data_IF_243840925642
#
_entry.id   IF_243840925642
#
_cell.length_a   1.000
_cell.length_b   1.000
_cell.length_c   1.000
_cell.angle_alpha   90.00
_cell.angle_beta   90.00
_cell.angle_gamma   90.00
#
_symmetry.space_group_name_H-M   'P 1'
#
loop_
_entity.id
_entity.type
_entity.pdbx_description
1 polymer ?
#
# COMPACT_ATOMS: atom_id res chain seq x y z
N UNK A 1 31.81 -57.94 17.18
CA UNK A 1 30.86 -57.11 18.16
C UNK A 1 31.06 -55.91 18.05
N UNK A 2 29.79 -55.26 17.19
CA UNK A 2 29.96 -54.26 16.96
C UNK A 2 28.55 -53.55 17.20
N UNK A 3 28.98 -52.10 18.18
CA UNK A 3 27.99 -51.60 19.21
C UNK A 3 27.80 -50.50 18.15
N UNK A 4 25.93 -50.63 18.00
CA UNK A 4 25.44 -49.03 17.14
C UNK A 4 25.15 -48.57 18.58
N UNK A 5 25.74 -47.27 18.28
CA UNK A 5 25.35 -46.18 19.22
C UNK A 5 23.79 -45.48 18.12
N UNK A 6 22.85 -45.65 18.56
CA UNK A 6 21.42 -44.98 18.23
C UNK A 6 21.62 -43.28 18.92
N UNK A 7 22.14 -42.24 18.33
CA UNK A 7 21.47 -41.04 18.94
C UNK A 7 19.90 -40.43 18.56
N UNK A 8 19.69 -40.34 19.46
CA UNK A 8 18.15 -39.94 19.27
C UNK A 8 18.03 -38.56 19.28
N UNK A 9 17.79 -37.93 17.56
CA UNK A 9 17.43 -36.32 18.06
C UNK A 9 16.57 -35.65 18.91
N UNK A 10 16.52 -35.18 19.62
CA UNK A 10 15.11 -34.00 19.97
C UNK A 10 14.47 -33.68 18.82
N UNK A 11 13.33 -34.06 18.59
CA UNK A 11 12.43 -32.69 18.13
C UNK A 11 12.11 -31.83 18.75
N UNK A 12 12.80 -30.68 17.99
CA UNK A 12 12.54 -29.34 18.78
C UNK A 12 10.57 -29.04 17.67
N UNK A 13 9.94 -28.86 18.80
CA UNK A 13 7.92 -28.94 18.24
C UNK A 13 8.64 -27.41 18.59
N UNK A 14 8.48 -26.73 17.02
CA UNK A 14 7.95 -25.10 16.84
C UNK A 14 6.45 -25.00 17.14
N UNK A 15 6.85 -24.31 18.37
CA UNK A 15 5.34 -24.00 18.87
C UNK A 15 4.72 -22.74 17.75
N UNK A 16 4.56 -22.85 16.63
CA UNK A 16 3.78 -21.80 15.61
C UNK A 16 2.95 -20.49 16.35
N UNK A 17 2.98 -20.79 17.44
CA UNK A 17 1.61 -19.77 18.65
C UNK A 17 1.69 -18.52 17.69
N UNK A 18 1.06 -17.92 16.68
CA UNK A 18 1.11 -16.61 15.71
C UNK A 18 -0.28 -16.11 17.08
N UNK A 19 0.61 -14.95 17.10
CA UNK A 19 -0.04 -13.67 18.22
C UNK A 19 -1.63 -13.80 17.67
N UNK A 20 -2.21 -14.06 18.71
CA UNK A 20 -3.49 -13.84 18.07
C UNK A 20 -3.94 -12.41 18.34
N UNK A 21 -4.98 -12.14 17.58
CA UNK A 21 -5.43 -10.65 17.64
C UNK A 21 -6.46 -10.47 19.22
N UNK A 22 -6.01 -9.42 19.44
CA UNK A 22 -6.65 -9.33 21.01
C UNK A 22 -8.08 -8.65 20.86
N UNK A 23 -8.59 -9.88 21.48
CA UNK A 23 -10.39 -9.88 21.87
C UNK A 23 -10.34 -7.96 22.00
N UNK A 24 -11.56 -7.50 21.44
CA UNK A 24 -11.56 -5.87 21.94
C UNK A 24 -12.74 -5.85 22.26
N UNK A 25 -13.41 -5.36 23.09
CA UNK A 25 -14.81 -4.91 24.04
C UNK A 25 -15.24 -4.45 22.61
N UNK A 26 -17.05 -5.79 22.35
CA UNK A 26 -17.02 -5.24 21.23
C UNK A 26 -17.33 -5.57 19.79
N UNK A 27 -17.74 -5.91 18.82
CA UNK A 27 -17.38 -5.85 17.59
C UNK A 27 -16.50 -5.72 16.56
N UNK A 28 -14.92 -5.14 17.50
CA UNK A 28 -13.96 -4.60 16.68
C UNK A 28 -12.73 -5.53 17.12
N UNK A 29 -12.39 -6.09 15.92
CA UNK A 29 -11.15 -7.11 15.99
C UNK A 29 -10.03 -5.98 15.89
N UNK A 30 -8.82 -6.00 16.99
CA UNK A 30 -7.55 -5.62 17.12
C UNK A 30 -6.44 -6.36 16.99
N UNK A 31 -5.81 -5.58 15.74
CA UNK A 31 -4.37 -6.19 15.53
C UNK A 31 -3.35 -5.01 16.23
N UNK A 32 -2.34 -5.47 16.90
CA UNK A 32 -1.47 -4.75 17.82
C UNK A 32 -0.14 -4.88 16.71
N UNK A 33 0.98 -4.04 16.68
CA UNK A 33 2.25 -4.00 15.95
C UNK A 33 3.01 -5.30 16.42
N UNK A 34 3.08 -6.15 16.98
CA UNK A 34 3.21 -7.39 18.03
C UNK A 34 2.74 -8.73 16.48
N UNK A 35 2.02 -8.44 16.03
CA UNK A 35 0.88 -9.19 15.69
C UNK A 35 1.73 -9.50 14.01
N UNK A 36 1.96 -8.31 13.75
CA UNK A 36 2.60 -7.91 12.39
C UNK A 36 4.19 -8.32 12.40
N UNK A 37 4.73 -7.93 13.48
CA UNK A 37 6.67 -8.03 13.61
C UNK A 37 6.99 -9.16 12.86
N UNK A 38 6.65 -10.51 12.91
CA UNK A 38 6.55 -12.11 11.77
C UNK A 38 6.92 -11.46 10.69
N UNK A 39 6.27 -10.35 9.89
CA UNK A 39 6.03 -9.90 8.33
C UNK A 39 7.31 -9.26 8.00
N UNK A 40 7.72 -8.62 9.03
CA UNK A 40 8.70 -7.31 9.05
C UNK A 40 8.01 -6.40 8.12
N UNK A 41 7.05 -5.80 8.70
CA UNK A 41 5.85 -4.68 7.63
C UNK A 41 6.89 -2.96 7.52
N UNK A 42 7.09 -2.54 6.46
CA UNK A 42 7.99 -1.37 6.65
C UNK A 42 6.74 -0.27 6.62
N UNK A 43 5.31 -0.16 6.31
CA UNK A 43 4.79 0.66 6.56
C UNK A 43 2.99 0.21 6.80
N UNK A 44 2.18 1.39 7.37
CA UNK A 44 0.98 0.86 7.44
C UNK A 44 0.27 0.19 6.44
N UNK A 45 0.25 0.11 4.94
CA UNK A 45 -0.16 -0.59 3.75
C UNK A 45 0.54 -2.09 4.08
N UNK A 46 1.83 -2.30 3.97
CA UNK A 46 2.09 -4.00 4.46
C UNK A 46 1.37 -4.47 5.47
N UNK A 47 1.10 -3.62 6.63
CA UNK A 47 0.39 -4.37 8.17
C UNK A 47 -1.45 -4.70 7.69
N UNK A 48 -1.66 -3.53 6.77
CA UNK A 48 -3.12 -3.52 6.50
C UNK A 48 -3.59 -4.81 5.33
N UNK A 49 -2.48 -4.98 4.50
CA UNK A 49 -2.22 -6.07 3.72
C UNK A 49 -2.17 -7.64 4.22
N UNK A 50 -2.07 -8.07 5.44
CA UNK A 50 -1.86 -8.94 6.24
C UNK A 50 -2.89 -9.06 7.04
N UNK A 51 -4.14 -7.92 7.06
CA UNK A 51 -5.01 -8.47 7.93
C UNK A 51 -6.03 -9.74 7.21
N UNK A 52 -5.94 -10.82 7.91
CA UNK A 52 -6.64 -11.77 7.34
C UNK A 52 -8.34 -11.81 7.39
N UNK A 53 -8.66 -11.76 5.79
CA UNK A 53 -10.29 -11.24 5.66
C UNK A 53 -10.56 -10.15 5.46
N UNK A 54 -9.58 -9.55 5.28
CA UNK A 54 -9.80 -7.98 5.02
C UNK A 54 -8.72 -7.53 4.08
N UNK A 55 -9.50 -6.62 3.08
CA UNK A 55 -8.87 -5.97 1.36
C UNK A 55 -9.20 -4.46 1.33
N UNK A 56 -8.16 -4.10 1.12
CA UNK A 56 -8.48 -2.70 0.42
C UNK A 56 -9.57 -2.27 -0.43
N UNK A 57 -10.54 -1.80 -0.04
CA UNK A 57 -11.98 -1.31 -1.48
C UNK A 57 -11.55 0.41 -1.73
N UNK A 58 -11.19 0.22 -2.91
CA UNK A 58 -11.39 1.54 -3.24
C UNK A 58 -9.78 2.62 -4.15
N UNK A 59 -9.59 1.99 -4.86
CA UNK A 59 -8.04 2.51 -5.66
C UNK A 59 -8.34 2.52 -7.07
N UNK A 60 -8.73 1.97 -7.70
CA UNK A 60 -8.67 1.71 -9.49
C UNK A 60 -10.17 1.04 -9.85
N UNK A 61 -11.47 1.08 -8.93
CA UNK A 61 -12.13 0.52 -9.62
C UNK A 61 -13.08 1.67 -10.52
N UNK A 62 -12.55 1.74 -12.14
CA UNK A 62 -13.22 2.91 -12.92
C UNK A 62 -14.33 2.39 -13.31
N UNK A 63 -14.95 1.73 -12.92
CA UNK A 63 -16.75 1.04 -13.25
C UNK A 63 -18.30 1.11 -12.23
N UNK A 64 -17.73 2.03 -11.18
CA UNK A 64 -19.11 2.40 -10.21
C UNK A 64 -18.85 3.45 -9.32
N UNK A 65 -18.72 4.42 -10.81
CA UNK A 65 -19.68 5.77 -9.88
C UNK A 65 -21.11 5.84 -9.94
N UNK A 66 -21.46 5.10 -8.54
CA UNK A 66 -22.57 5.34 -7.74
C UNK A 66 -22.48 6.62 -7.26
N UNK A 67 -23.81 7.42 -7.51
CA UNK A 67 -24.12 8.81 -6.39
C UNK A 67 -24.29 7.88 -5.03
N UNK A 68 -22.76 8.44 -4.06
CA UNK A 68 -23.21 8.21 -2.39
C UNK A 68 -22.85 7.21 -1.86
N UNK A 69 -22.19 6.24 -2.46
CA UNK A 69 -21.18 5.08 -1.91
C UNK A 69 -19.88 5.50 -1.58
N UNK A 70 -19.07 5.38 -0.48
CA UNK A 70 -17.75 5.58 -0.24
C UNK A 70 -17.34 4.28 -0.73
N UNK A 71 -16.45 3.83 -1.16
CA UNK A 71 -15.85 2.60 -1.80
C UNK A 71 -15.08 2.42 -0.98
N UNK A 72 -14.09 3.39 -0.05
CA UNK A 72 -13.19 3.48 0.93
C UNK A 72 -13.36 2.40 2.08
N UNK A 73 -12.91 1.33 2.42
CA UNK A 73 -12.59 0.80 3.65
C UNK A 73 -11.78 0.82 4.47
N UNK A 74 -10.73 2.01 4.93
CA UNK A 74 -9.85 2.29 5.36
C UNK A 74 -10.14 3.89 5.89
N UNK A 75 -9.75 4.09 7.34
CA UNK A 75 -9.82 4.81 8.04
C UNK A 75 -9.02 5.07 8.78
N UNK A 76 -8.37 6.63 9.01
CA UNK A 76 -6.47 6.91 9.75
C UNK A 76 -7.39 7.45 10.99
N UNK A 77 -7.21 6.94 11.85
CA UNK A 77 -7.10 8.13 13.30
C UNK A 77 -8.46 8.46 13.76
N UNK A 78 -9.76 7.46 13.11
CA UNK A 78 -10.93 7.67 13.00
C UNK A 78 -11.44 8.51 12.12
N UNK A 79 -10.69 9.27 10.90
CA UNK A 79 -11.22 10.06 10.00
C UNK A 79 -10.53 9.49 8.89
N UNK A 80 -11.93 9.79 7.73
CA UNK A 80 -11.85 9.56 6.36
C UNK A 80 -10.64 10.05 5.87
N UNK A 81 -9.73 9.26 4.76
CA UNK A 81 -8.66 9.54 4.17
C UNK A 81 -9.50 10.61 2.38
N UNK A 82 -9.00 11.82 2.94
CA UNK A 82 -9.73 12.67 1.69
C UNK A 82 -8.57 13.06 0.77
N UNK A 83 -8.66 12.33 -0.39
CA UNK A 83 -8.13 12.90 -1.48
C UNK A 83 -8.38 12.31 -2.69
N UNK A 84 -8.71 13.43 -2.95
CA UNK A 84 -9.39 13.59 -4.55
C UNK A 84 -8.38 13.17 -5.55
N UNK A 85 -6.87 12.83 -5.42
CA UNK A 85 -5.51 12.82 -6.26
C UNK A 85 -4.66 11.48 -6.01
N UNK A 86 -5.44 10.89 -4.92
CA UNK A 86 -4.05 10.00 -4.21
C UNK A 86 -5.07 8.96 -3.81
N UNK A 87 -4.51 7.90 -4.06
CA UNK A 87 -5.07 6.50 -3.90
C UNK A 87 -4.98 6.43 -2.10
N UNK A 88 -6.05 5.60 -1.23
CA UNK A 88 -5.84 5.26 -0.23
C UNK A 88 -4.08 4.18 0.07
N UNK A 89 -3.95 3.93 -0.65
CA UNK A 89 -2.18 2.61 -0.33
C UNK A 89 -1.49 3.21 -0.95
N UNK A 90 -1.35 4.57 -1.19
CA UNK A 90 -0.20 5.69 -1.80
C UNK A 90 -0.08 6.53 -0.08
N UNK A 91 -1.58 6.58 0.50
CA UNK A 91 -1.33 7.33 1.93
C UNK A 91 -1.05 6.96 2.92
N UNK A 92 -1.52 5.24 3.04
CA UNK A 92 -0.97 4.17 4.16
C UNK A 92 0.27 3.78 4.07
N UNK A 93 0.87 3.70 2.38
CA UNK A 93 2.43 3.35 2.35
C UNK A 93 3.63 4.49 3.38
N UNK A 94 3.09 5.61 2.99
CA UNK A 94 3.90 6.82 4.03
C UNK A 94 3.64 6.95 5.44
N UNK A 95 2.51 5.95 5.83
CA UNK A 95 2.79 6.17 7.60
C UNK A 95 3.82 5.15 7.64
N UNK A 96 4.71 5.32 8.20
CA UNK A 96 5.65 3.84 8.87
C UNK A 96 5.17 3.10 9.87
N UNK A 97 5.68 2.00 9.79
CA UNK A 97 4.97 0.51 10.50
C UNK A 97 5.52 0.91 12.14
N UNK A 98 6.74 1.56 12.36
CA UNK A 98 6.78 1.86 13.98
C UNK A 98 5.89 3.06 14.46
N UNK A 99 5.26 3.48 13.68
CA UNK A 99 4.16 4.94 14.44
C UNK A 99 3.02 4.73 14.22
N UNK A 100 2.48 3.27 13.74
CA UNK A 100 1.12 2.84 14.03
C UNK A 100 1.14 1.92 15.54
N UNK A 101 0.11 2.54 15.82
CA UNK A 101 -0.26 1.65 17.26
C UNK A 101 -0.94 0.58 17.05
N UNK A 102 -2.15 0.41 16.94
CA UNK A 102 -2.91 -0.43 16.26
C UNK A 102 -3.69 -0.19 15.18
N UNK A 103 -4.22 -1.16 14.79
CA UNK A 103 -5.39 -1.65 13.24
C UNK A 103 -6.50 -2.32 13.98
N UNK A 104 -7.70 -1.58 14.26
CA UNK A 104 -9.01 -2.08 14.11
C UNK A 104 -9.96 -2.32 12.97
N UNK A 105 -9.96 -3.68 13.05
CA UNK A 105 -11.07 -4.00 12.26
C UNK A 105 -13.00 -3.22 12.87
N UNK A 106 -13.50 -2.36 11.78
CA UNK A 106 -14.65 -1.98 12.85
C UNK A 106 -16.15 -2.20 11.76
N UNK A 107 -17.37 -2.51 12.10
CA UNK A 107 -18.11 -2.33 11.45
C UNK A 107 -19.00 -1.04 10.92
N UNK A 108 -18.29 -0.57 9.42
CA UNK A 108 -18.87 0.22 9.14
C UNK A 108 -20.02 0.84 9.34
N UNK A 109 -21.23 0.09 9.61
CA UNK A 109 -22.60 0.70 9.72
C UNK A 109 -22.79 1.19 11.33
N UNK A 110 -21.41 0.50 12.18
CA UNK A 110 -21.56 0.91 13.57
C UNK A 110 -20.07 2.68 14.03
N UNK A 111 -19.78 2.59 12.78
CA UNK A 111 -19.08 3.98 12.73
C UNK A 111 -20.15 5.14 12.54
N UNK A 112 -19.43 6.76 13.19
CA UNK A 112 -20.55 7.50 13.02
C UNK A 112 -19.91 8.61 11.65
N UNK A 113 -19.53 8.12 11.14
CA UNK A 113 -18.87 8.31 9.67
C UNK A 113 -19.71 8.10 8.41
N UNK A 114 -20.94 8.78 7.62
CA UNK A 114 -21.54 8.48 7.12
C UNK A 114 -21.04 7.87 5.49
N UNK A 115 -21.67 6.97 5.10
CA UNK A 115 -21.36 6.15 4.04
C UNK A 115 -20.23 5.48 4.11
N UNK A 116 -19.61 4.57 5.33
CA UNK A 116 -19.12 3.80 5.00
C UNK A 116 -20.37 2.63 5.93
N UNK A 117 -19.69 1.21 4.97
CA UNK A 117 -20.09 -0.11 5.72
C UNK A 117 -19.51 -1.26 4.98
N UNK A 118 -19.57 -2.30 6.06
CA UNK A 118 -19.26 -3.60 6.04
C UNK A 118 -18.10 -3.31 6.83
N UNK A 119 -16.87 -4.45 6.72
CA UNK A 119 -15.76 -4.44 7.58
C UNK A 119 -15.09 -2.87 6.84
N UNK A 120 -14.57 -2.05 7.49
CA UNK A 120 -13.61 -0.71 8.12
C UNK A 120 -12.65 -0.86 8.41
N UNK A 121 -11.17 -1.05 8.02
CA UNK A 121 -9.96 -0.90 8.68
C UNK A 121 -9.47 0.55 9.06
N UNK A 122 -9.35 0.79 10.83
CA UNK A 122 -9.09 1.94 11.37
C UNK A 122 -7.23 2.03 11.79
N UNK A 123 -6.64 2.50 11.08
CA UNK A 123 -4.93 2.58 11.17
C UNK A 123 -4.92 3.67 12.47
N UNK A 124 -4.83 3.87 13.59
CA UNK A 124 -4.41 4.33 14.70
C UNK A 124 -3.14 4.46 14.86
N UNK A 125 -2.45 5.55 14.32
CA UNK A 125 -1.14 5.94 14.48
C UNK A 125 -0.86 7.09 15.41
N UNK A 126 0.80 7.30 15.57
CA UNK A 126 0.69 8.30 16.42
C UNK A 126 1.99 9.12 16.29
N UNK A 127 2.50 10.36 15.40
CA UNK A 127 3.62 10.56 15.03
C UNK A 127 4.39 11.36 16.01
N UNK A 128 5.29 10.97 16.47
CA UNK A 128 6.05 11.47 17.59
C UNK A 128 7.33 12.27 16.68
N UNK A 129 6.82 13.93 16.10
CA UNK A 129 7.56 14.46 15.52
C UNK A 129 7.72 14.25 14.28
N UNK A 130 8.36 13.92 13.37
CA UNK A 130 8.94 13.83 12.01
C UNK A 130 9.69 13.09 11.90
N UNK A 131 8.81 11.86 10.48
CA UNK A 131 9.07 10.61 10.04
C UNK A 131 9.21 10.50 8.98
N UNK A 132 10.40 10.03 7.86
CA UNK A 132 10.44 10.30 6.68
C UNK A 132 10.63 8.54 6.59
N UNK A 133 10.12 8.48 4.91
CA UNK A 133 10.85 7.39 4.00
C UNK A 133 11.14 7.93 3.10
N UNK A 134 11.45 6.76 1.46
CA UNK A 134 12.44 7.20 0.53
C UNK A 134 12.22 5.59 0.24
N UNK A 135 11.84 5.56 -1.26
CA UNK A 135 11.78 4.71 -1.99
C UNK A 135 12.29 5.03 -3.15
N UNK A 136 12.94 4.19 -4.00
CA UNK A 136 13.53 4.46 -5.51
C UNK A 136 13.58 2.66 -6.08
N UNK A 137 13.06 3.18 -7.11
CA UNK A 137 12.60 2.59 -8.16
C UNK A 137 13.20 2.33 -9.33
N UNK A 138 13.80 1.35 -9.84
CA UNK A 138 14.52 1.61 -11.01
C UNK A 138 14.40 0.30 -11.55
N UNK A 139 14.56 0.58 -13.26
CA UNK A 139 13.75 -0.64 -14.17
C UNK A 139 14.94 -0.80 -15.17
N UNK A 140 15.60 -1.95 -15.65
CA UNK A 140 16.32 -1.95 -16.57
C UNK A 140 15.64 -2.67 -17.40
N UNK A 141 16.09 -2.21 -18.83
CA UNK A 141 15.32 -3.58 -19.88
C UNK A 141 16.43 -3.71 -21.21
N UNK A 142 17.09 -4.38 -21.23
CA UNK A 142 18.66 -4.70 -22.08
C UNK A 142 18.39 -4.74 -23.41
N UNK A 143 17.18 -4.19 -23.94
CA UNK A 143 16.49 -3.96 -25.31
C UNK A 143 15.81 -2.77 -25.55
N UNK A 144 16.00 -1.61 -26.41
CA UNK A 144 14.91 -1.02 -26.79
C UNK A 144 14.45 -0.01 -26.35
N UNK A 145 15.15 0.35 -25.48
CA UNK A 145 14.39 1.20 -23.84
C UNK A 145 15.91 1.87 -23.09
N UNK A 146 15.87 3.30 -22.70
CA UNK A 146 16.67 3.67 -21.69
C UNK A 146 16.34 3.13 -20.19
N UNK A 147 17.49 3.18 -19.27
CA UNK A 147 17.34 2.89 -18.03
C UNK A 147 16.30 3.97 -17.20
N UNK A 148 15.68 3.56 -16.59
CA UNK A 148 15.02 3.72 -15.38
C UNK A 148 15.08 3.99 -14.45
N UNK A 149 15.68 5.38 -14.37
CA UNK A 149 16.36 5.56 -12.55
C UNK A 149 15.86 6.74 -11.75
N UNK A 150 14.50 7.41 -12.35
CA UNK A 150 13.93 8.22 -11.80
C UNK A 150 12.77 8.02 -11.05
N UNK A 151 12.81 7.02 -11.26
CA UNK A 151 11.23 6.26 -9.93
C UNK A 151 11.00 6.44 -8.63
N UNK A 152 10.00 6.58 -8.06
CA UNK A 152 9.96 6.55 -6.45
C UNK A 152 9.25 7.33 -5.98
N UNK A 153 9.30 7.77 -4.22
CA UNK A 153 8.60 8.78 -3.86
C UNK A 153 9.72 8.94 -1.99
N UNK A 154 9.82 10.09 -2.10
CA UNK A 154 10.34 10.47 -0.42
C UNK A 154 8.87 11.66 -0.28
N UNK A 155 8.97 11.16 1.25
CA UNK A 155 7.96 11.18 1.57
C UNK A 155 7.87 11.75 3.51
N UNK A 156 7.55 12.55 3.88
CA UNK A 156 7.86 13.15 4.90
C UNK A 156 6.21 13.08 5.74
N UNK A 157 5.77 12.64 7.10
CA UNK A 157 4.75 12.76 7.51
C UNK A 157 5.29 13.27 9.02
N UNK A 158 4.63 14.32 9.80
CA UNK A 158 4.90 14.92 10.82
C UNK A 158 3.76 15.77 11.82
N UNK A 159 4.24 16.34 13.11
CA UNK A 159 2.85 16.83 13.82
C UNK A 159 3.94 17.55 14.29
N UNK A 160 3.52 19.19 14.41
CA UNK A 160 4.28 20.08 15.08
C UNK A 160 3.06 21.03 15.96
N UNK A 161 2.78 20.85 17.40
CA UNK A 161 1.62 21.49 17.93
C UNK A 161 0.68 21.07 17.73
N UNK A 162 -0.73 21.78 17.01
CA UNK A 162 -1.92 21.45 16.03
C UNK A 162 -1.43 21.26 15.05
N UNK A 163 -0.45 21.10 14.45
CA UNK A 163 -0.17 21.17 13.11
C UNK A 163 -0.04 19.99 12.58
N UNK A 164 -0.60 18.82 11.96
CA UNK A 164 -0.13 17.83 11.49
C UNK A 164 -0.04 18.37 9.97
N UNK A 165 0.97 16.98 8.69
CA UNK A 165 1.11 17.70 7.85
C UNK A 165 2.00 16.15 6.86
N UNK A 166 1.61 16.31 6.20
CA UNK A 166 2.21 15.43 5.11
C UNK A 166 2.96 15.68 4.09
N UNK A 167 3.95 15.91 3.64
CA UNK A 167 4.44 16.10 1.83
C UNK A 167 5.09 14.89 1.54
N UNK A 168 5.07 14.86 0.20
CA UNK A 168 5.59 14.12 -0.38
C UNK A 168 5.98 14.30 -2.10
N UNK A 169 7.13 13.72 -2.40
CA UNK A 169 7.36 14.11 -3.93
C UNK A 169 7.52 12.80 -4.43
N UNK A 170 6.88 12.09 -5.54
CA UNK A 170 7.08 11.39 -6.37
C UNK A 170 6.94 11.63 -7.69
N UNK A 171 7.61 10.74 -8.70
CA UNK A 171 7.69 10.54 -9.73
C UNK A 171 7.47 8.90 -10.33
N UNK A 172 6.58 8.70 -11.00
CA UNK A 172 5.76 7.70 -11.53
C UNK A 172 6.62 7.72 -12.84
N UNK A 173 7.99 6.51 -13.49
CA UNK A 173 7.97 6.53 -14.76
C UNK A 173 7.63 5.47 -15.25
N UNK A 174 8.17 4.97 -16.49
CA UNK A 174 7.70 4.05 -17.39
C UNK A 174 8.37 4.22 -18.44
N UNK A 175 9.25 2.64 -18.58
CA UNK A 175 9.66 3.19 -20.36
C UNK A 175 9.49 1.87 -21.33
N UNK A 176 9.00 1.97 -21.94
CA UNK A 176 8.37 0.79 -22.90
C UNK A 176 9.24 0.92 -24.54
N UNK A 177 9.36 -0.08 -25.33
CA UNK A 177 9.59 -0.47 -26.37
C UNK A 177 10.18 -1.43 -27.04
N UNK A 178 9.63 -1.54 -28.10
CA UNK A 178 10.21 -3.36 -29.09
C UNK A 178 10.61 -2.81 -30.69
N UNK A 179 11.54 -3.62 -30.64
CA UNK A 179 11.68 -3.97 -32.68
C UNK A 179 11.59 -5.18 -32.95
N UNK A 180 11.36 -5.55 -33.99
CA UNK A 180 11.20 -6.86 -35.33
C UNK A 180 10.60 -6.74 -36.49
N UNK A 181 10.28 -7.89 -36.89
CA UNK A 181 9.58 -7.84 -38.57
C UNK A 181 8.25 -8.45 -37.85
N UNK A 182 7.66 -7.38 -39.02
CA UNK A 182 6.10 -7.84 -38.65
C UNK A 182 6.13 -8.29 -39.98
N UNK A 183 4.99 -9.50 -39.69
CA UNK A 183 4.86 -10.27 -41.44
C UNK A 183 3.43 -10.17 -42.00
N UNK A 184 3.01 -9.38 -42.85
CA UNK A 184 2.02 -9.36 -43.43
C UNK A 184 1.91 -10.35 -44.52
N UNK A 185 0.87 -11.48 -44.41
CA UNK A 185 0.34 -12.47 -45.35
C UNK A 185 -1.38 -12.34 -45.57
N UNK A 186 -1.37 -13.16 -46.84
CA UNK A 186 -2.77 -12.98 -47.28
C UNK A 186 -3.58 -14.02 -46.42
N UNK A 187 -4.58 -14.54 -47.24
CA UNK A 187 -5.67 -15.59 -46.53
C UNK A 187 -5.19 -16.75 -46.51
N UNK A 188 -4.02 -16.83 -47.95
CA UNK A 188 -3.92 -18.22 -47.89
C UNK A 188 -2.02 -18.29 -47.10
N UNK A 189 -2.30 -17.36 -46.86
CA UNK A 189 -0.47 -17.56 -45.77
C UNK A 189 0.50 -17.11 -46.95
N UNK A 190 0.49 -16.97 -48.31
CA UNK A 190 1.69 -16.26 -48.49
C UNK A 190 1.97 -14.81 -48.43
N UNK A 191 3.26 -14.72 -48.22
CA UNK A 191 3.64 -13.12 -47.77
C UNK A 191 3.50 -12.06 -48.57
N UNK A 192 2.40 -10.83 -48.00
CA UNK A 192 2.49 -9.81 -49.03
C UNK A 192 3.46 -8.70 -48.83
N UNK A 193 4.31 -8.33 -46.93
CA UNK A 193 4.93 -7.68 -47.02
C UNK A 193 5.58 -7.88 -45.83
N UNK A 194 6.76 -7.55 -45.67
CA UNK A 194 7.80 -7.92 -44.25
C UNK A 194 8.35 -6.19 -44.57
N UNK A 195 7.87 -5.74 -42.89
CA UNK A 195 8.25 -4.58 -42.28
C UNK A 195 9.12 -4.63 -41.03
N UNK A 196 9.99 -3.97 -41.01
CA UNK A 196 10.84 -3.61 -39.80
C UNK A 196 10.11 -2.61 -39.08
N UNK A 197 9.56 -3.00 -37.59
CA UNK A 197 9.34 -1.98 -36.70
C UNK A 197 10.30 -1.66 -35.54
N UNK A 198 10.18 -0.31 -35.39
CA UNK A 198 10.84 0.07 -34.08
C UNK A 198 10.27 1.02 -33.40
N UNK A 199 10.09 0.58 -32.10
CA UNK A 199 9.17 2.32 -31.35
C UNK A 199 9.72 2.11 -30.34
N UNK A 200 9.80 2.83 -29.34
CA UNK A 200 10.12 3.17 -28.03
C UNK A 200 9.34 4.63 -27.22
N UNK A 201 9.23 4.54 -25.87
CA UNK A 201 8.74 5.92 -25.41
C UNK A 201 9.20 5.87 -24.10
N UNK A 202 9.09 6.96 -23.64
CA UNK A 202 9.29 7.46 -22.18
C UNK A 202 8.00 7.96 -21.61
N UNK A 203 7.80 7.57 -19.99
CA UNK A 203 6.89 8.16 -19.32
C UNK A 203 7.20 8.90 -18.35
N UNK A 204 7.08 10.20 -17.29
CA UNK A 204 7.74 10.92 -16.44
C UNK A 204 6.59 11.64 -16.05
N UNK A 205 6.26 11.16 -14.72
CA UNK A 205 5.09 12.03 -13.84
C UNK A 205 5.54 11.79 -12.45
N UNK A 206 6.20 13.20 -12.34
CA UNK A 206 6.77 14.24 -10.93
C UNK A 206 5.52 14.34 -10.27
N UNK A 207 4.98 14.05 -9.02
CA UNK A 207 4.08 14.81 -8.36
C UNK A 207 4.19 15.18 -6.84
N UNK A 208 4.25 16.11 -6.44
CA UNK A 208 4.14 16.80 -5.35
C UNK A 208 2.82 16.67 -5.11
N UNK A 209 2.54 15.89 -3.55
CA UNK A 209 1.24 16.20 -2.93
C UNK A 209 1.70 16.73 -1.23
N UNK A 210 0.34 17.19 -0.72
CA UNK A 210 0.58 18.01 0.23
C UNK A 210 -0.99 18.08 1.46
N UNK A 211 -0.45 17.48 2.25
CA UNK A 211 -2.06 17.05 3.30
C UNK A 211 -1.50 17.84 4.72
N UNK A 212 -2.31 19.10 5.19
CA UNK A 212 -2.29 19.45 6.54
C UNK A 212 -3.66 19.80 7.33
N UNK A 213 -3.86 18.78 8.64
CA UNK A 213 -4.41 19.04 9.68
C UNK A 213 -4.13 20.16 10.44
N UNK A 214 -5.29 20.77 10.94
CA UNK A 214 -4.49 22.00 12.18
C UNK A 214 -6.19 21.18 13.21
N UNK A 215 -5.65 21.28 14.41
CA UNK A 215 -6.73 20.99 15.69
C UNK A 215 -7.08 22.33 16.29
N UNK A 216 -7.65 23.54 15.75
CA UNK A 216 -8.35 24.49 16.49
C UNK A 216 -8.96 24.72 18.14
N UNK A 217 -8.51 23.37 18.78
CA UNK A 217 -9.16 23.22 19.74
C UNK A 217 -10.93 23.14 19.69
N UNK A 218 -12.02 22.17 20.81
CA UNK A 218 -12.92 22.22 20.64
C UNK A 218 -13.64 21.48 19.38
N UNK A 219 -13.07 20.42 19.39
CA UNK A 219 -13.46 19.50 18.31
C UNK A 219 -13.67 19.98 16.73
N UNK A 220 -13.13 21.24 16.38
CA UNK A 220 -13.21 21.30 14.82
C UNK A 220 -11.67 21.26 14.43
N UNK A 221 -12.01 20.42 13.32
CA UNK A 221 -10.59 20.42 12.35
C UNK A 221 -10.99 21.04 11.73
N UNK A 222 -9.76 21.36 10.44
CA UNK A 222 -9.93 21.68 9.03
C UNK A 222 -8.39 21.72 8.48
#
# INVERSE_FOLDING_TARGET
MAIAVMGTVPAYAQDDQQPAPAAANGDAQVFEPAYFAQFAPRNALDMVDRIPGFSISGGNDQGQRGLGQATQNVIVNGERLSSKSESVRDQLRRIPATDVVRIEILDGNATSIPGLTGQVANVVYTSNGASGQFEWTTGFRPHNTEAQLFGGEISVIGSSGALDYTVSLSNENNRFGADGPVTITDRDGALIELQDTKFSGRFDNPKLSTAFSYDFGGGVQA
#
